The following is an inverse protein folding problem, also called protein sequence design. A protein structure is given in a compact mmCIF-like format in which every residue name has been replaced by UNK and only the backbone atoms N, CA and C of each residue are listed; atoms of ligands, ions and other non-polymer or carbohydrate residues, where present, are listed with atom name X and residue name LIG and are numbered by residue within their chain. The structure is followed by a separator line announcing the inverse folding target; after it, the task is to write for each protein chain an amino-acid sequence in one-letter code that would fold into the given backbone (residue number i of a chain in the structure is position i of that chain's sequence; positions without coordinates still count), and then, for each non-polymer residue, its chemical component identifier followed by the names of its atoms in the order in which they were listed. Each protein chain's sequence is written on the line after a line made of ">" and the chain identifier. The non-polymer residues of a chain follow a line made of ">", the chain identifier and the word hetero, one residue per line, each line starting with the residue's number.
data_IF_358305499730
#
_entry.id   IF_358305499730
#
_cell.length_a   1.000
_cell.length_b   1.000
_cell.length_c   1.000
_cell.angle_alpha   90.00
_cell.angle_beta   90.00
_cell.angle_gamma   90.00
#
_symmetry.space_group_name_H-M   'P 1'
#
loop_
_entity.id
_entity.type
_entity.pdbx_description
1 polymer ?
#
# COMPACT_ATOMS: atom_id res chain seq x y z
N UNK A 1 -58.27 57.22 19.00
CA UNK A 1 -56.73 56.98 18.59
C UNK A 1 -56.65 55.72 17.93
N UNK A 2 -56.43 55.00 16.95
CA UNK A 2 -56.17 53.41 16.57
C UNK A 2 -54.98 53.33 16.17
N UNK A 3 -54.06 52.83 16.53
CA UNK A 3 -52.79 52.21 16.02
C UNK A 3 -52.98 50.98 15.31
N UNK A 4 -52.16 50.88 14.28
CA UNK A 4 -52.13 49.75 13.08
C UNK A 4 -51.36 48.93 13.86
N UNK A 5 -51.43 47.50 13.71
CA UNK A 5 -51.01 45.96 13.92
C UNK A 5 -50.05 45.78 12.72
N UNK A 6 -48.58 45.97 12.58
CA UNK A 6 -47.63 45.43 11.99
C UNK A 6 -47.57 43.99 11.79
N UNK A 7 -47.54 43.51 10.70
CA UNK A 7 -48.09 42.38 10.19
C UNK A 7 -46.42 41.99 9.76
N UNK A 8 -45.44 41.09 10.56
CA UNK A 8 -43.98 40.83 10.42
C UNK A 8 -44.52 39.09 9.81
N UNK A 9 -44.28 39.21 8.38
CA UNK A 9 -44.03 37.90 7.80
C UNK A 9 -42.50 37.23 7.71
N UNK A 10 -42.35 36.38 8.59
CA UNK A 10 -40.91 35.51 8.57
C UNK A 10 -40.75 34.67 7.27
N UNK A 11 -39.90 35.06 6.22
CA UNK A 11 -39.20 34.58 5.42
C UNK A 11 -38.37 33.32 5.81
N UNK A 12 -38.92 32.12 5.67
CA UNK A 12 -38.14 31.34 6.23
C UNK A 12 -37.04 30.54 5.15
N UNK A 13 -36.09 30.46 5.46
CA UNK A 13 -35.16 30.22 4.35
C UNK A 13 -35.09 28.48 4.66
N UNK A 14 -35.30 27.58 3.68
CA UNK A 14 -34.86 26.37 3.85
C UNK A 14 -33.63 26.05 3.51
N UNK A 15 -32.96 26.25 4.41
CA UNK A 15 -31.97 25.34 3.67
C UNK A 15 -31.28 23.52 3.16
N UNK A 16 -31.98 23.60 2.33
CA UNK A 16 -31.77 22.21 1.92
C UNK A 16 -30.24 21.93 1.77
N UNK A 17 -30.45 20.80 2.88
CA UNK A 17 -28.91 20.01 2.82
C UNK A 17 -28.86 19.39 1.51
N UNK A 18 -27.85 19.51 0.65
CA UNK A 18 -27.80 18.75 -0.68
C UNK A 18 -27.15 17.36 0.16
N UNK A 19 -27.79 16.33 0.27
CA UNK A 19 -27.27 15.00 0.64
C UNK A 19 -26.05 15.03 -0.87
N UNK A 20 -25.07 14.85 -0.72
CA UNK A 20 -23.76 14.43 -1.65
C UNK A 20 -24.00 12.98 -1.44
N UNK A 21 -24.47 12.15 -2.47
CA UNK A 21 -24.28 11.22 -2.54
C UNK A 21 -23.09 10.14 -2.06
N UNK A 22 -22.48 9.36 -1.32
CA UNK A 22 -22.07 8.52 -1.17
C UNK A 22 -21.73 8.04 -1.99
N UNK A 23 -20.26 7.96 -3.27
CA UNK A 23 -20.12 7.21 -4.72
C UNK A 23 -19.19 6.20 -3.83
N UNK A 24 -20.38 5.10 -3.69
CA UNK A 24 -18.91 4.12 -3.37
C UNK A 24 -18.35 3.60 -4.02
N UNK A 25 -17.12 4.01 -3.61
CA UNK A 25 -15.62 3.52 -3.91
C UNK A 25 -15.79 2.09 -4.83
N UNK A 26 -15.63 1.85 -5.69
CA UNK A 26 -15.61 0.75 -6.67
C UNK A 26 -13.72 0.25 -6.79
N UNK A 27 -13.93 -1.33 -5.83
CA UNK A 27 -12.24 -1.25 -5.93
C UNK A 27 -12.29 -2.81 -6.81
N UNK A 28 -11.45 -2.92 -7.25
CA UNK A 28 -10.49 -4.31 -8.08
C UNK A 28 -9.00 -4.62 -7.97
N UNK A 29 -9.23 -6.08 -7.74
CA UNK A 29 -7.95 -6.62 -7.21
C UNK A 29 -7.11 -7.12 -8.22
N UNK A 30 -5.84 -6.78 -7.86
CA UNK A 30 -4.65 -7.37 -8.84
C UNK A 30 -4.29 -8.83 -8.09
N UNK A 31 -4.37 -9.13 -9.41
CA UNK A 31 -3.58 -10.90 -9.06
C UNK A 31 -2.03 -11.05 -8.87
N UNK A 32 -1.47 -11.17 -8.11
CA UNK A 32 -0.16 -11.29 -8.14
C UNK A 32 0.44 -12.58 -7.74
N UNK A 33 -0.73 -13.68 -7.95
CA UNK A 33 -0.01 -15.22 -7.97
C UNK A 33 0.21 -15.43 -8.62
N UNK A 34 0.83 -14.96 -10.05
CA UNK A 34 1.83 -15.65 -11.24
C UNK A 34 3.05 -15.38 -10.94
N UNK A 35 3.06 -14.18 -10.17
CA UNK A 35 4.25 -13.94 -9.81
C UNK A 35 4.96 -13.77 -8.60
N UNK A 36 4.19 -14.52 -7.63
CA UNK A 36 4.41 -14.64 -6.30
C UNK A 36 5.57 -15.11 -5.85
N UNK A 37 6.72 -14.80 -5.23
CA UNK A 37 7.78 -16.01 -5.12
C UNK A 37 8.11 -15.65 -3.65
N UNK A 38 7.63 -15.68 -3.07
CA UNK A 38 7.12 -15.81 -1.38
C UNK A 38 5.80 -16.01 -1.28
N UNK A 39 5.44 -17.10 0.38
CA UNK A 39 4.10 -17.60 0.41
C UNK A 39 4.06 -16.58 2.05
N UNK A 40 2.87 -16.42 2.26
CA UNK A 40 2.90 -15.89 4.02
C UNK A 40 3.53 -16.26 4.73
N UNK A 41 3.32 -18.27 4.89
CA UNK A 41 4.17 -19.21 5.70
C UNK A 41 5.59 -19.01 5.59
N UNK A 42 6.22 -18.24 4.75
CA UNK A 42 8.01 -18.48 4.29
C UNK A 42 8.29 -17.37 5.31
N UNK A 43 9.07 -17.47 5.90
CA UNK A 43 9.73 -16.62 6.50
C UNK A 43 10.89 -15.55 5.71
N UNK A 44 10.39 -14.19 5.73
CA UNK A 44 11.12 -13.14 5.47
C UNK A 44 12.47 -12.63 5.90
N UNK A 45 13.17 -12.22 4.92
CA UNK A 45 14.50 -11.95 5.87
C UNK A 45 15.41 -12.58 5.79
N UNK A 46 16.27 -12.61 6.90
CA UNK A 46 17.32 -13.24 7.52
C UNK A 46 17.27 -14.63 7.93
N UNK A 47 15.60 -15.47 7.32
CA UNK A 47 15.83 -16.75 7.81
C UNK A 47 15.82 -16.83 9.11
N UNK A 48 15.13 -15.88 10.31
CA UNK A 48 14.46 -16.34 11.50
C UNK A 48 13.36 -17.31 11.54
N UNK A 49 13.64 -18.40 11.74
CA UNK A 49 12.10 -18.82 12.05
C UNK A 49 10.89 -18.59 12.67
N UNK A 50 9.53 -18.41 11.81
CA UNK A 50 8.45 -17.98 12.43
C UNK A 50 8.65 -16.30 11.91
N UNK A 51 9.47 -15.72 11.19
CA UNK A 51 9.65 -14.21 11.29
C UNK A 51 8.72 -13.90 9.68
N UNK A 52 7.38 -14.41 9.63
CA UNK A 52 6.57 -14.30 8.28
C UNK A 52 4.99 -13.22 8.61
N UNK A 53 4.43 -13.40 7.14
CA UNK A 53 2.66 -12.72 7.69
C UNK A 53 2.04 -13.89 7.96
N UNK A 54 1.99 -15.42 8.47
CA UNK A 54 1.36 -16.33 8.37
C UNK A 54 -0.38 -15.84 9.24
N UNK A 55 0.42 -14.97 10.03
CA UNK A 55 -1.50 -14.31 11.03
C UNK A 55 -2.00 -12.97 9.76
N UNK A 56 -1.55 -12.42 9.34
CA UNK A 56 -2.74 -12.05 8.16
C UNK A 56 -3.49 -12.26 7.99
N UNK A 57 -4.74 -11.89 7.82
CA UNK A 57 -5.78 -12.20 7.75
C UNK A 57 -5.80 -12.65 6.18
N UNK A 58 -6.32 -13.47 5.39
CA UNK A 58 -6.44 -14.00 3.88
C UNK A 58 -8.34 -13.58 3.77
N UNK A 59 -8.18 -13.43 2.58
CA UNK A 59 -9.70 -13.16 1.64
C UNK A 59 -9.55 -11.78 1.95
N UNK A 60 -11.00 -11.30 1.54
CA UNK A 60 -10.78 -9.61 1.45
C UNK A 60 -10.87 -9.36 2.79
N UNK A 61 -10.36 -8.04 2.66
CA UNK A 61 -9.92 -7.22 4.37
C UNK A 61 -10.15 -5.72 3.89
N UNK A 62 -10.82 -4.99 4.57
CA UNK A 62 -11.04 -3.32 4.64
C UNK A 62 -9.84 -2.91 5.91
N UNK A 63 -9.01 -2.45 5.31
CA UNK A 63 -7.81 -1.60 6.14
C UNK A 63 -7.69 -0.39 5.00
N UNK A 64 -7.77 0.16 6.48
CA UNK A 64 -7.30 1.88 5.91
C UNK A 64 -8.88 2.77 5.50
N UNK A 65 -9.94 1.72 5.18
CA UNK A 65 -10.82 2.48 4.33
C UNK A 65 -10.49 1.97 2.86
N UNK A 66 -9.42 1.18 2.56
CA UNK A 66 -9.50 0.12 1.17
C UNK A 66 -9.42 -1.35 1.57
N UNK A 67 -10.29 -1.74 0.65
CA UNK A 67 -10.02 -2.95 0.54
C UNK A 67 -9.11 -3.79 -0.69
N UNK A 68 -8.66 -4.57 0.14
CA UNK A 68 -7.55 -5.97 -0.52
C UNK A 68 -8.58 -7.44 -0.21
N UNK A 69 -7.37 -7.80 -1.20
CA UNK A 69 -7.67 -9.22 -1.82
C UNK A 69 -6.20 -9.48 -1.23
N UNK A 70 -5.96 -10.41 0.03
CA UNK A 70 -4.63 -10.78 0.45
C UNK A 70 -4.97 -12.47 0.17
N UNK A 71 -3.92 -13.21 -0.77
CA UNK A 71 -3.49 -14.45 -0.99
C UNK A 71 -2.59 -15.19 -0.61
N UNK A 72 -2.40 -16.43 -0.67
CA UNK A 72 -1.59 -16.91 -0.05
C UNK A 72 0.18 -16.52 -0.51
N UNK A 73 0.62 -15.71 -1.42
CA UNK A 73 1.40 -15.65 -1.99
C UNK A 73 2.19 -13.60 -2.14
N UNK A 74 2.83 -13.64 -2.23
CA UNK A 74 3.31 -11.86 -2.25
C UNK A 74 4.73 -12.00 -3.55
N UNK A 75 5.01 -10.94 -3.62
CA UNK A 75 6.40 -10.45 -4.38
C UNK A 75 7.36 -9.17 -3.49
N UNK A 76 8.42 -10.41 -3.39
CA UNK A 76 9.67 -10.00 -2.50
C UNK A 76 10.67 -9.53 -3.51
N UNK A 77 11.66 -8.40 -3.35
CA UNK A 77 12.75 -7.92 -3.89
C UNK A 77 13.86 -8.48 -3.74
N UNK A 78 15.37 -8.20 -4.16
CA UNK A 78 16.42 -9.19 -3.75
C UNK A 78 16.84 -8.10 -2.47
N UNK A 79 17.68 -8.38 -1.87
CA UNK A 79 19.04 -8.12 -1.19
C UNK A 79 20.09 -8.72 -0.53
N UNK A 80 21.02 -8.10 -0.34
CA UNK A 80 22.48 -9.23 -0.22
C UNK A 80 22.53 -9.81 1.12
N UNK A 81 21.23 -9.13 2.13
CA UNK A 81 21.51 -9.54 3.23
C UNK A 81 19.75 -10.82 3.30
N UNK A 82 19.36 -11.57 1.95
CA UNK A 82 18.36 -12.38 2.23
C UNK A 82 19.24 -13.38 2.37
N UNK A 83 18.54 -14.64 2.65
CA UNK A 83 19.64 -15.48 3.19
C UNK A 83 19.31 -16.81 1.92
N UNK A 84 18.31 -16.30 0.78
CA UNK A 84 17.35 -16.75 -0.51
C UNK A 84 17.83 -15.56 -1.58
N UNK A 85 18.47 -16.19 -2.59
CA UNK A 85 18.13 -15.12 -3.34
C UNK A 85 16.86 -14.82 -4.08
N UNK A 86 16.65 -13.27 -3.81
CA UNK A 86 15.14 -13.01 -4.80
C UNK A 86 15.25 -12.10 -6.15
N UNK A 87 14.54 -12.11 -7.00
CA UNK A 87 15.04 -10.79 -8.13
C UNK A 87 14.79 -9.65 -7.40
N UNK A 88 15.85 -8.88 -8.28
CA UNK A 88 15.70 -7.75 -8.27
C UNK A 88 14.56 -6.98 -9.20
N UNK A 89 14.21 -7.83 -9.40
CA UNK A 89 12.71 -6.77 -10.91
C UNK A 89 11.58 -7.83 -10.67
N UNK A 90 10.64 -8.06 -10.68
CA UNK A 90 9.36 -8.57 -10.87
C UNK A 90 8.62 -7.88 -12.24
N UNK A 91 8.53 -8.51 -13.23
CA UNK A 91 8.03 -7.88 -14.48
C UNK A 91 6.69 -8.32 -14.81
N UNK A 92 5.54 -7.46 -15.23
CA UNK A 92 4.68 -8.34 -16.17
C UNK A 92 3.50 -8.57 -15.28
N UNK A 93 3.08 -7.86 -14.29
CA UNK A 93 2.20 -7.97 -13.31
C UNK A 93 0.90 -7.15 -13.79
N UNK A 94 -0.06 -8.30 -14.42
CA UNK A 94 -1.08 -7.85 -15.37
C UNK A 94 -2.46 -6.77 -15.16
N UNK A 95 -2.29 -5.91 -15.49
CA UNK A 95 -3.56 -4.43 -14.77
C UNK A 95 -4.74 -4.54 -15.57
N UNK A 96 -4.57 -4.66 -17.20
CA UNK A 96 -5.18 -4.54 -17.97
C UNK A 96 -6.42 -3.95 -18.31
N UNK A 97 -6.81 -3.07 -17.03
CA UNK A 97 -8.00 -1.61 -17.27
C UNK A 97 -7.34 -0.37 -17.03
N UNK A 98 -8.34 1.01 -17.22
CA UNK A 98 -7.84 1.57 -16.94
C UNK A 98 -8.35 1.85 -14.99
N UNK A 99 -7.71 2.44 -14.17
CA UNK A 99 -8.10 3.17 -12.82
C UNK A 99 -8.00 4.47 -12.23
N UNK A 100 -8.28 4.92 -11.21
CA UNK A 100 -8.13 6.38 -10.60
C UNK A 100 -7.06 6.30 -9.68
N UNK A 101 -6.93 5.00 -9.46
CA UNK A 101 -6.24 5.01 -7.81
C UNK A 101 -5.40 3.87 -7.92
N UNK A 102 -4.23 3.55 -7.49
CA UNK A 102 -3.52 2.19 -7.07
C UNK A 102 -3.01 2.10 -5.44
N UNK A 103 -3.37 1.35 -4.69
CA UNK A 103 -3.48 1.08 -3.42
C UNK A 103 -2.40 -0.02 -3.51
N UNK A 104 -1.47 0.23 -2.52
CA UNK A 104 -0.35 -0.62 -2.38
C UNK A 104 -0.24 -1.32 -0.79
N UNK A 105 0.15 -2.32 -0.52
CA UNK A 105 -0.06 -3.09 0.76
C UNK A 105 1.11 -3.53 0.81
N UNK A 106 2.56 -3.04 1.34
CA UNK A 106 3.79 -3.22 1.26
C UNK A 106 4.49 -3.33 2.90
N UNK A 107 6.29 -3.53 2.48
CA UNK A 107 6.68 -2.96 3.47
C UNK A 107 8.17 -3.20 2.88
N UNK A 108 9.21 -3.38 4.13
CA UNK A 108 10.43 -3.73 3.40
C UNK A 108 10.75 -4.63 5.09
N UNK A 109 12.24 -5.59 4.58
CA UNK A 109 12.98 -5.69 6.19
C UNK A 109 14.02 -5.00 5.27
N UNK A 110 14.71 -5.27 6.82
CA UNK A 110 16.21 -4.98 6.83
C UNK A 110 16.03 -3.11 6.47
N UNK A 111 15.29 -3.08 6.90
CA UNK A 111 14.86 -0.95 6.70
C UNK A 111 15.67 -0.70 8.33
N UNK A 112 15.66 -1.26 9.22
CA UNK A 112 15.96 -1.08 10.52
C UNK A 112 16.81 -1.96 11.64
N UNK A 113 17.25 -1.34 12.68
CA UNK A 113 18.29 -2.66 13.69
C UNK A 113 19.17 -2.14 13.26
N UNK A 114 19.74 -3.14 13.39
CA UNK A 114 21.78 -2.90 13.39
C UNK A 114 22.57 -2.35 12.49
N UNK A 115 21.60 -2.11 11.44
CA UNK A 115 22.19 -1.82 9.97
C UNK A 115 20.51 -0.74 9.66
N UNK A 116 21.02 0.14 9.47
CA UNK A 116 19.73 1.40 9.07
C UNK A 116 19.73 2.07 7.67
N UNK A 117 18.50 1.87 7.17
CA UNK A 117 18.20 2.39 5.97
C UNK A 117 18.23 3.61 6.12
N UNK A 118 18.55 4.77 5.74
CA UNK A 118 18.53 6.30 6.09
C UNK A 118 16.75 6.99 5.64
N UNK A 119 16.53 7.76 5.80
CA UNK A 119 15.26 8.16 6.02
C UNK A 119 15.39 9.19 4.30
N UNK A 120 14.34 9.09 3.30
CA UNK A 120 14.77 9.72 1.84
C UNK A 120 15.50 8.65 1.27
N UNK A 121 15.71 7.82 1.48
CA UNK A 121 16.25 6.62 0.34
C UNK A 121 14.68 5.75 -0.35
N UNK A 122 15.44 6.00 -1.34
CA UNK A 122 14.37 5.49 -2.52
C UNK A 122 15.04 3.80 -2.89
N UNK A 123 14.27 3.07 -2.36
CA UNK A 123 14.20 1.65 -1.93
C UNK A 123 13.72 0.73 -3.11
N UNK A 124 12.55 1.30 -3.81
CA UNK A 124 12.18 0.39 -4.76
C UNK A 124 11.10 1.70 -5.86
N UNK A 125 10.75 0.98 -6.93
CA UNK A 125 9.94 1.57 -7.43
C UNK A 125 8.95 0.49 -8.55
N UNK A 126 7.86 1.22 -8.75
CA UNK A 126 7.07 0.70 -9.95
C UNK A 126 6.74 1.18 -10.67
N UNK A 127 6.74 0.77 -12.17
CA UNK A 127 6.42 1.03 -13.00
C UNK A 127 5.34 0.73 -13.89
N UNK A 128 4.58 1.76 -14.68
CA UNK A 128 3.12 1.70 -14.83
C UNK A 128 3.22 1.59 -16.03
N UNK A 129 3.18 1.02 -17.26
CA UNK A 129 2.84 1.10 -18.37
C UNK A 129 1.59 0.43 -18.87
N UNK A 130 1.12 1.87 -19.51
CA UNK A 130 0.37 2.24 -20.38
C UNK A 130 0.35 1.69 -21.76
N UNK A 131 -1.41 1.58 -22.11
CA UNK A 131 -1.56 0.74 -23.56
C UNK A 131 -1.13 2.22 -24.67
N UNK A 132 0.06 2.09 -25.63
CA UNK A 132 0.66 2.94 -26.35
C UNK A 132 2.15 3.55 -25.79
N UNK A 133 2.70 2.64 -24.84
CA UNK A 133 4.00 2.69 -24.39
C UNK A 133 4.70 3.44 -23.71
N UNK A 134 3.97 4.57 -22.87
CA UNK A 134 4.20 5.64 -21.85
C UNK A 134 3.88 5.19 -20.97
N UNK A 135 4.86 5.29 -20.01
CA UNK A 135 5.13 4.97 -18.51
C UNK A 135 5.45 5.65 -17.44
N UNK A 136 4.99 5.65 -16.49
CA UNK A 136 4.90 6.53 -15.37
C UNK A 136 5.58 5.16 -14.08
N UNK A 137 6.05 6.34 -13.39
CA UNK A 137 6.67 5.34 -12.07
C UNK A 137 6.48 6.18 -10.57
N UNK A 138 6.02 4.88 -9.99
CA UNK A 138 5.96 4.96 -8.60
C UNK A 138 6.67 4.80 -7.20
N UNK A 139 7.66 5.85 -7.23
CA UNK A 139 9.08 5.96 -6.09
C UNK A 139 8.45 5.15 -4.94
N UNK A 140 9.01 3.94 -4.23
CA UNK A 140 8.50 3.97 -2.51
C UNK A 140 9.95 4.59 -1.83
N UNK A 141 9.67 5.42 -1.00
CA UNK A 141 11.30 6.09 -0.16
C UNK A 141 10.85 5.07 1.35
N UNK A 142 11.99 5.36 1.58
CA UNK A 142 12.49 4.65 3.13
C UNK A 142 11.63 5.39 4.08
N UNK A 143 10.61 5.70 5.11
CA UNK A 143 10.27 6.83 5.82
C UNK A 143 9.37 7.68 5.63
N UNK A 144 9.37 7.28 4.44
CA UNK A 144 7.71 8.33 3.19
C UNK A 144 6.51 7.53 3.14
N UNK A 145 6.96 6.20 2.38
CA UNK A 145 6.48 5.16 1.87
C UNK A 145 6.10 4.05 3.11
N UNK A 146 7.09 3.41 3.86
CA UNK A 146 7.37 2.20 4.30
C UNK A 146 8.57 2.86 4.97
N UNK A 147 8.37 1.90 6.63
CA UNK A 147 9.42 1.45 7.36
C UNK A 147 10.08 -0.03 7.33
N UNK A 148 11.00 -0.38 8.01
CA UNK A 148 11.17 -1.71 8.77
C UNK A 148 10.04 -2.49 8.97
N UNK A 149 9.57 -4.23 8.41
CA UNK A 149 7.98 -4.31 8.65
C UNK A 149 8.00 -5.08 10.42
N UNK A 150 9.56 -5.21 11.04
CA UNK A 150 9.35 -5.10 12.19
C UNK A 150 9.05 -3.87 13.03
N UNK A 151 8.09 -3.42 14.08
CA UNK A 151 7.84 -2.22 14.80
C UNK A 151 9.25 -2.21 15.46
N UNK A 152 10.24 -1.12 15.41
CA UNK A 152 11.15 -0.77 15.88
C UNK A 152 10.59 0.48 17.10
N UNK A 153 10.42 0.36 18.40
CA UNK A 153 9.44 1.15 19.08
C UNK A 153 10.18 2.17 18.87
N UNK A 154 11.46 2.90 18.75
CA UNK A 154 12.16 4.30 18.57
C UNK A 154 11.96 5.01 16.85
N UNK A 155 11.45 3.99 15.94
CA UNK A 155 11.49 4.72 14.38
C UNK A 155 10.15 5.62 14.46
N UNK A 156 10.56 6.81 13.76
CA UNK A 156 9.47 7.16 13.28
C UNK A 156 8.33 6.75 12.82
N UNK A 157 7.25 7.22 12.43
CA UNK A 157 6.54 7.31 11.43
C UNK A 157 6.27 7.66 9.98
N UNK A 158 5.62 7.06 9.04
CA UNK A 158 5.35 7.00 7.85
C UNK A 158 5.37 8.57 7.63
N UNK A 159 5.72 9.15 6.48
CA UNK A 159 4.74 10.49 5.56
C UNK A 159 4.22 10.77 4.84
N UNK A 160 4.12 9.79 4.35
CA UNK A 160 3.45 9.68 3.00
C UNK A 160 2.34 8.40 2.78
N UNK A 161 3.28 7.20 3.09
CA UNK A 161 1.67 5.93 3.49
C UNK A 161 1.61 6.29 4.70
N UNK A 162 1.11 5.31 5.33
CA UNK A 162 -0.09 5.08 6.81
C UNK A 162 0.50 3.26 6.96
N UNK A 163 0.48 2.99 8.15
CA UNK A 163 0.29 1.32 8.47
C UNK A 163 -0.70 1.51 8.23
N UNK A 164 -1.20 0.44 7.30
CA UNK A 164 -2.57 -0.52 6.82
C UNK A 164 -2.87 -1.56 7.71
N UNK A 165 -1.95 -2.27 8.21
CA UNK A 165 -2.06 -3.63 8.79
C UNK A 165 -1.23 -3.46 10.08
N UNK A 166 -1.53 -3.98 11.37
CA UNK A 166 -0.13 -4.65 12.34
C UNK A 166 -0.79 -5.87 13.07
N UNK A 167 -0.07 -6.96 13.18
CA UNK A 167 0.45 -8.16 13.85
C UNK A 167 1.64 -8.81 14.38
N UNK A 168 1.43 -10.05 14.66
CA UNK A 168 2.34 -10.60 15.32
C UNK A 168 2.87 -11.77 14.69
N UNK A 169 4.11 -12.26 14.78
CA UNK A 169 4.39 -13.83 14.32
C UNK A 169 5.41 -14.13 15.60
N UNK A 170 5.70 -15.40 15.63
CA UNK A 170 6.26 -16.31 16.60
C UNK A 170 7.97 -15.49 16.57
N UNK A 171 8.56 -14.92 15.25
CA UNK A 171 9.97 -14.22 15.64
C UNK A 171 9.83 -12.88 16.26
N UNK A 172 8.48 -12.07 16.81
CA UNK A 172 8.87 -11.49 17.58
C UNK A 172 7.67 -10.96 18.52
N UNK A 173 7.12 -12.43 18.78
CA UNK A 173 5.73 -12.36 19.48
C UNK A 173 5.93 -12.04 21.30
N UNK A 174 5.24 -11.17 21.30
CA UNK A 174 5.48 -10.31 23.06
C UNK A 174 6.75 -9.21 23.22
N UNK A 175 7.23 -9.48 22.04
CA UNK A 175 8.67 -8.01 22.12
C UNK A 175 8.24 -6.90 21.31
N UNK A 176 7.53 -7.27 20.08
CA UNK A 176 6.89 -6.05 18.96
C UNK A 176 5.94 -6.42 17.92
N UNK A 177 5.27 -5.63 17.18
CA UNK A 177 4.34 -5.66 16.17
C UNK A 177 5.30 -5.96 15.01
N UNK A 178 4.67 -6.96 13.76
CA UNK A 178 5.04 -6.35 12.73
C UNK A 178 3.86 -5.72 11.69
N UNK A 179 4.02 -5.08 10.65
CA UNK A 179 3.40 -4.25 9.99
C UNK A 179 3.65 -4.20 8.35
N UNK A 180 2.48 -3.76 7.89
CA UNK A 180 2.28 -3.42 6.72
C UNK A 180 2.31 -1.85 6.39
N UNK A 181 2.01 -1.10 4.90
CA UNK A 181 2.02 0.34 4.90
C UNK A 181 1.19 -0.13 3.64
N UNK A 182 0.19 1.03 4.27
CA UNK A 182 -0.94 1.29 2.95
C UNK A 182 0.13 2.46 2.22
N UNK A 183 0.68 2.63 0.75
CA UNK A 183 0.62 3.14 -0.28
C UNK A 183 -0.43 3.51 -0.91
N UNK A 184 -0.83 5.02 -1.58
CA UNK A 184 -1.79 5.10 -2.53
C UNK A 184 -1.29 6.50 -3.76
N UNK A 185 -1.21 6.11 -4.57
CA UNK A 185 -0.56 6.61 -6.21
C UNK A 185 -2.04 7.18 -6.50
N UNK A 186 -2.16 8.52 -6.87
CA UNK A 186 -3.10 8.71 -7.81
C UNK A 186 -2.98 8.74 -9.61
N UNK A 187 -3.07 8.11 -10.33
CA UNK A 187 -3.12 7.77 -11.33
C UNK A 187 -3.11 9.12 -12.37
N UNK A 188 -2.45 10.00 -13.28
CA UNK A 188 -2.25 11.13 -13.50
C UNK A 188 -3.17 10.84 -14.96
N UNK A 189 -3.11 9.58 -15.67
CA UNK A 189 -3.87 9.44 -16.74
C UNK A 189 -5.09 8.03 -16.43
N UNK A 190 -6.53 8.26 -15.60
CA UNK A 190 -7.28 7.63 -14.91
C UNK A 190 -8.09 7.03 -15.86
N UNK A 191 -7.94 7.70 -17.56
CA UNK A 191 -8.99 6.76 -18.53
C UNK A 191 -7.92 6.16 -19.72
N UNK A 192 -6.83 6.02 -19.51
CA UNK A 192 -5.55 5.56 -19.62
C UNK A 192 -5.85 4.03 -19.11
N UNK A 193 -5.73 3.25 -20.19
CA UNK A 193 -5.67 1.81 -19.92
C UNK A 193 -4.65 1.15 -19.43
N UNK A 194 -3.60 0.87 -18.31
CA UNK A 194 -2.56 0.48 -17.85
C UNK A 194 -2.48 -1.62 -18.54
N UNK A 195 -1.56 -1.71 -18.73
CA UNK A 195 -1.40 -3.06 -19.30
C UNK A 195 -0.45 -3.91 -18.27
N UNK A 196 0.46 -3.42 -17.86
CA UNK A 196 1.47 -3.73 -16.96
C UNK A 196 1.73 -3.09 -16.05
N UNK A 197 2.45 -3.76 -14.74
CA UNK A 197 3.09 -2.74 -13.48
C UNK A 197 4.42 -3.94 -13.35
N UNK A 198 5.47 -3.03 -13.25
CA UNK A 198 6.78 -3.90 -13.03
C UNK A 198 7.07 -3.64 -11.48
N UNK A 199 7.77 -4.15 -10.76
CA UNK A 199 7.98 -4.08 -9.48
C UNK A 199 9.49 -4.02 -9.37
N UNK A 200 10.25 -2.93 -9.13
CA UNK A 200 11.79 -3.18 -9.29
C UNK A 200 12.63 -2.30 -8.05
N UNK A 201 13.74 -2.84 -7.56
CA UNK A 201 14.62 -2.48 -6.51
C UNK A 201 15.16 -1.02 -7.58
N UNK A 202 15.54 -0.28 -6.33
CA UNK A 202 16.16 0.93 -6.56
C UNK A 202 17.55 0.96 -5.95
N UNK A 203 18.54 1.58 -6.17
CA UNK A 203 19.98 1.17 -5.35
C UNK A 203 20.46 0.05 -5.01
N UNK A 204 21.87 0.06 -4.34
CA UNK A 204 22.22 -0.77 -3.93
C UNK A 204 21.91 -0.83 -2.39
N UNK A 205 20.74 -1.09 -1.35
CA UNK A 205 20.55 -0.94 -0.30
C UNK A 205 20.04 -2.12 0.26
N UNK A 206 20.59 -2.17 1.97
CA UNK A 206 19.94 -3.51 2.37
C UNK A 206 18.73 -3.81 2.21
N UNK A 207 17.90 -3.16 2.21
CA UNK A 207 16.24 -2.73 2.51
C UNK A 207 16.18 -4.40 1.32
N UNK A 208 15.09 -4.91 1.90
CA UNK A 208 14.30 -5.89 0.98
C UNK A 208 13.21 -5.81 0.92
N UNK A 209 12.64 -4.97 -0.07
CA UNK A 209 11.33 -4.26 -0.34
C UNK A 209 10.73 -5.73 -0.64
N UNK A 210 8.85 -5.43 0.03
CA UNK A 210 7.96 -6.66 -0.63
C UNK A 210 6.49 -5.99 -0.73
N UNK A 211 5.75 -6.94 -1.10
CA UNK A 211 4.28 -5.68 -1.99
C UNK A 211 3.22 -7.07 -1.75
N UNK A 212 2.57 -6.92 -1.11
CA UNK A 212 1.06 -8.05 -0.51
C UNK A 212 0.12 -8.10 -1.21
N UNK A 213 -0.34 -6.84 -1.56
CA UNK A 213 -1.50 -6.70 -2.24
C UNK A 213 -1.33 -5.27 -3.28
N UNK A 214 -2.30 -5.51 -4.27
CA UNK A 214 -2.02 -4.11 -5.04
C UNK A 214 -3.92 -4.33 -4.91
N UNK A 215 -4.56 -2.98 -4.96
CA UNK A 215 -5.79 -2.45 -5.04
C UNK A 215 -5.73 -1.55 -6.47
N UNK A 216 -6.94 -1.87 -7.45
CA UNK A 216 -7.56 -0.43 -8.36
C UNK A 216 -8.35 0.24 -7.70
N UNK A 217 -8.56 1.29 -7.36
CA UNK A 217 -10.22 2.64 -6.86
C UNK A 217 -10.72 2.74 -8.40
N UNK A 218 -11.34 2.39 -9.21
CA UNK A 218 -12.17 2.75 -10.21
C UNK A 218 -12.95 4.33 -10.04
N UNK A 219 -12.87 4.58 -11.02
CA UNK A 219 -13.50 6.35 -11.04
C UNK A 219 -14.67 6.26 -11.17
#
# INVERSE_FOLDING_TARGET
>A
MKWPVLLMTSLGCVFGTLLRADETKKFSYVDLQPKANQQLTDNVGSGIQGNNLANLPKGEQTLEEVKFRIADGFLQLGSQRLKEPKPDRVDGIVIGKAFAKLHLLHATVFGAGATVVADDTEIAKYEVHYQGGDTETITVVYGKDVRDFWDWREERGVTRGKVGWTGENEAVKGQRQIRLYLGTWENPHPTKKVVSIDYVKVGDTIAAPFCVAMTLEEK
#
